data_IF_877354372617
#
_entry.id   IF_877354372617
#
_cell.length_a   1.000
_cell.length_b   1.000
_cell.length_c   1.000
_cell.angle_alpha   90.00
_cell.angle_beta   90.00
_cell.angle_gamma   90.00
#
_symmetry.space_group_name_H-M   'P 1'
#
loop_
_entity.id
_entity.type
_entity.pdbx_description
1 polymer ?
#
# COMPACT_ATOMS: atom_id res chain seq x y z
N UNK A 1 22.62 0.37 7.00
CA UNK A 1 21.07 0.42 7.35
C UNK A 1 20.47 1.13 6.05
N UNK A 2 19.37 0.24 5.21
CA UNK A 2 18.95 0.72 4.11
C UNK A 2 17.49 1.21 4.33
N UNK A 3 17.88 2.25 4.53
CA UNK A 3 16.70 3.39 4.17
C UNK A 3 15.95 3.48 2.93
N UNK A 4 15.88 2.27 2.00
CA UNK A 4 15.11 2.93 0.88
C UNK A 4 13.66 2.95 1.04
N UNK A 5 13.86 4.41 1.63
CA UNK A 5 12.50 5.24 1.21
C UNK A 5 11.44 4.64 0.84
N UNK A 6 11.02 4.05 1.16
CA UNK A 6 9.44 3.75 0.71
C UNK A 6 8.87 4.92 0.61
N UNK A 7 8.75 5.71 -0.36
CA UNK A 7 8.13 6.94 -0.43
C UNK A 7 6.75 6.85 -0.56
N UNK A 8 6.23 7.40 1.01
CA UNK A 8 4.93 7.37 1.05
C UNK A 8 4.17 8.02 0.22
N UNK A 9 2.88 7.91 -0.49
CA UNK A 9 2.60 8.48 -1.74
C UNK A 9 1.72 9.70 -1.33
N UNK A 10 1.26 10.63 -1.90
CA UNK A 10 0.39 11.88 -1.27
C UNK A 10 -0.71 11.30 -1.66
N UNK A 11 -1.40 11.58 -0.74
CA UNK A 11 -3.42 11.32 -0.87
C UNK A 11 -3.34 12.11 -1.84
N UNK A 12 -4.18 11.95 -2.88
CA UNK A 12 -5.15 12.82 -3.85
C UNK A 12 -6.25 13.85 -3.47
N UNK A 13 -7.07 13.16 -1.99
CA UNK A 13 -8.29 13.55 -1.65
C UNK A 13 -7.99 14.39 -0.36
N UNK A 14 -6.37 13.87 0.40
CA UNK A 14 -6.51 14.92 1.14
C UNK A 14 -5.14 15.95 1.80
N UNK A 15 -4.77 15.53 0.17
CA UNK A 15 -3.43 16.17 0.29
C UNK A 15 -2.20 15.55 1.30
N UNK A 16 -2.43 14.76 2.15
CA UNK A 16 -1.25 14.39 3.12
C UNK A 16 -0.46 13.26 2.51
N UNK A 17 0.77 13.25 3.44
CA UNK A 17 1.82 11.80 2.09
C UNK A 17 1.66 11.07 3.37
N UNK A 18 0.59 10.44 3.27
CA UNK A 18 0.66 8.60 4.19
C UNK A 18 -0.17 7.91 3.39
N UNK A 19 0.11 7.52 2.03
CA UNK A 19 -0.31 6.68 1.29
C UNK A 19 0.53 5.13 1.61
N UNK A 20 -0.47 4.71 1.60
CA UNK A 20 0.07 2.86 2.54
C UNK A 20 -0.01 2.22 1.30
N UNK A 21 0.84 1.23 0.89
CA UNK A 21 0.73 0.18 0.09
C UNK A 21 -0.14 -0.32 0.29
N UNK A 22 -1.29 -0.93 -1.00
CA UNK A 22 -2.58 -2.18 -0.46
C UNK A 22 -1.78 -3.13 -1.03
N UNK A 23 -1.02 -4.72 -0.73
CA UNK A 23 -0.42 -5.64 -1.05
C UNK A 23 -1.76 -6.73 -1.23
N UNK A 24 -2.16 -7.11 -2.46
CA UNK A 24 -3.18 -7.74 -3.00
C UNK A 24 -2.55 -9.38 -3.08
N UNK A 25 -3.49 -10.34 -2.54
CA UNK A 25 -3.13 -11.87 -3.30
C UNK A 25 -1.70 -12.52 -1.74
N UNK A 26 -1.81 -13.81 -2.02
CA UNK A 26 -0.91 -14.62 -1.30
C UNK A 26 0.25 -13.67 -1.03
N UNK A 27 0.48 -13.12 0.29
CA UNK A 27 2.06 -12.63 0.81
C UNK A 27 2.98 -13.16 1.15
N UNK A 28 4.18 -12.65 0.62
CA UNK A 28 5.47 -12.80 1.23
C UNK A 28 5.95 -12.78 2.29
N UNK A 29 6.29 -13.54 3.47
CA UNK A 29 7.06 -13.11 4.75
C UNK A 29 7.36 -11.49 4.73
N UNK A 30 8.15 -11.33 3.83
CA UNK A 30 8.43 -9.70 3.72
C UNK A 30 7.42 -8.87 4.14
N UNK A 31 6.29 -8.70 2.91
CA UNK A 31 4.90 -8.37 2.94
C UNK A 31 4.11 -8.13 4.49
N UNK A 32 4.21 -9.32 4.90
CA UNK A 32 3.52 -9.77 6.00
C UNK A 32 4.02 -9.30 7.06
N UNK A 33 5.34 -8.64 7.35
CA UNK A 33 6.11 -7.58 8.33
C UNK A 33 5.81 -6.59 7.82
N UNK A 34 6.37 -6.22 6.72
CA UNK A 34 5.60 -4.54 6.40
C UNK A 34 4.02 -4.31 7.15
N UNK A 35 2.74 -5.59 6.96
CA UNK A 35 1.46 -5.21 7.25
C UNK A 35 1.96 -5.14 8.52
N UNK A 36 2.64 -6.01 9.25
CA UNK A 36 2.21 -5.96 11.10
C UNK A 36 3.05 -4.55 11.64
N UNK A 37 3.93 -3.82 10.59
CA UNK A 37 4.61 -2.65 10.93
C UNK A 37 3.51 -1.62 10.94
N UNK A 38 2.61 -1.60 10.06
CA UNK A 38 1.95 -0.73 9.40
C UNK A 38 2.40 0.03 8.10
N UNK A 39 3.42 -0.36 7.58
CA UNK A 39 3.92 0.27 6.55
C UNK A 39 3.21 0.14 4.87
N UNK A 40 2.33 -0.65 5.37
CA UNK A 40 1.82 -1.50 4.32
C UNK A 40 -0.16 -1.80 4.23
N UNK A 41 -0.41 -2.06 3.80
CA UNK A 41 -2.00 -2.32 4.14
C UNK A 41 -2.88 -4.01 3.30
N UNK A 42 -3.10 -4.77 4.06
CA UNK A 42 -3.54 -6.24 3.21
C UNK A 42 -4.29 -5.78 2.27
N UNK A 43 -4.39 -6.51 1.34
CA UNK A 43 -5.68 -6.08 0.05
C UNK A 43 -6.33 -7.35 0.80
N UNK A 44 -7.35 -7.52 -0.43
CA UNK A 44 -8.19 -9.07 -0.65
C UNK A 44 -7.18 -10.07 -1.73
N UNK A 45 -7.89 -10.44 -2.42
CA UNK A 45 -7.35 -11.12 -3.38
C UNK A 45 -6.89 -10.71 -4.66
N UNK A 46 -5.55 -11.06 -5.59
CA UNK A 46 -5.47 -10.53 -6.49
C UNK A 46 -5.79 -10.80 -7.72
N UNK A 47 -6.42 -9.56 -8.09
CA UNK A 47 -7.16 -9.70 -9.16
C UNK A 47 -6.78 -10.44 -10.82
N UNK A 48 -7.56 -10.95 -11.49
CA UNK A 48 -6.44 -11.82 -12.53
C UNK A 48 -6.20 -11.38 -13.68
N UNK A 49 -6.09 -9.41 -13.55
CA UNK A 49 -5.52 -8.77 -14.76
C UNK A 49 -4.98 -8.26 -14.13
N UNK A 50 -3.11 -8.61 -14.15
CA UNK A 50 -1.81 -8.27 -13.86
C UNK A 50 -1.57 -7.36 -12.68
N UNK A 51 -0.92 -6.92 -12.39
CA UNK A 51 -0.15 -5.87 -11.20
C UNK A 51 -1.04 -5.13 -10.64
N UNK A 52 -1.60 -5.22 -9.44
CA UNK A 52 -2.04 -3.79 -9.18
C UNK A 52 -1.52 -3.26 -8.01
N UNK A 53 -1.36 -1.80 -8.84
CA UNK A 53 -0.38 -1.07 -7.60
C UNK A 53 -1.60 0.00 -6.80
N UNK A 54 -1.99 -0.16 -5.63
CA UNK A 54 -3.00 0.41 -5.12
C UNK A 54 -2.19 1.19 -3.96
N UNK A 55 -2.83 2.32 -3.43
CA UNK A 55 -2.42 3.07 -2.23
C UNK A 55 -3.62 3.27 -1.08
N UNK A 56 -3.42 2.85 -0.36
CA UNK A 56 -4.11 3.70 0.83
C UNK A 56 -4.17 4.58 1.88
N UNK A 57 -4.80 5.98 1.89
CA UNK A 57 -4.30 6.82 3.41
C UNK A 57 -4.81 6.33 4.39
N UNK A 58 -3.53 6.17 5.33
CA UNK A 58 -3.57 6.22 6.78
C UNK A 58 -4.85 6.93 7.55
N UNK A 59 -4.53 8.51 7.09
CA UNK A 59 -5.44 9.42 7.53
C UNK A 59 -7.10 9.45 7.23
N UNK A 60 -7.73 9.30 6.09
CA UNK A 60 -8.76 9.46 5.41
C UNK A 60 -9.31 7.96 4.84
N UNK A 61 -8.63 7.17 4.71
CA UNK A 61 -9.42 6.01 4.35
C UNK A 61 -8.94 5.83 2.28
N UNK A 62 -9.09 6.92 1.65
CA UNK A 62 -8.95 7.17 0.50
C UNK A 62 -8.25 6.36 -0.34
N UNK A 63 -8.78 5.44 -1.21
CA UNK A 63 -7.51 4.71 -2.11
C UNK A 63 -7.69 5.02 -3.23
N UNK A 64 -6.31 4.59 -4.06
CA UNK A 64 -5.73 5.50 -5.73
C UNK A 64 -4.98 4.44 -6.26
N UNK A 65 -5.44 4.26 -7.45
CA UNK A 65 -3.90 3.30 -8.22
C UNK A 65 -4.28 3.42 -9.19
N UNK A 66 -3.43 2.55 -10.37
CA UNK A 66 -3.86 1.55 -11.22
C UNK A 66 -4.28 0.33 -11.10
N UNK A 67 -4.81 -0.51 -11.88
CA UNK A 67 -4.93 -1.77 -11.98
C UNK A 67 -4.07 -2.12 -13.39
#
# INVERSE_FOLDING_TARGET
>A
MVINGFKKQKCPKCKKQEGLEIIYGAQTREEAERIKQGIAKPGGLRPESGPVFKWSCSSCGYVWGKT
#
